data_IF_366696352818
#
_entry.id   IF_366696352818
#
_cell.length_a   1.000
_cell.length_b   1.000
_cell.length_c   1.000
_cell.angle_alpha   90.00
_cell.angle_beta   90.00
_cell.angle_gamma   90.00
#
_symmetry.space_group_name_H-M   'P 1'
#
loop_
_entity.id
_entity.type
_entity.pdbx_description
1 polymer ?
#
# COMPACT_ATOMS: atom_id res chain seq x y z
N UNK A 1 9.61 21.29 -11.88
CA UNK A 1 9.40 21.46 -13.36
C UNK A 1 10.41 22.91 -13.56
N UNK A 2 11.62 22.54 -14.10
CA UNK A 2 12.58 24.02 -14.03
C UNK A 2 12.72 24.39 -15.24
N UNK A 3 12.39 23.95 -16.56
CA UNK A 3 12.08 25.07 -17.75
C UNK A 3 10.73 25.60 -18.04
N UNK A 4 9.58 24.92 -17.52
CA UNK A 4 8.68 26.16 -17.36
C UNK A 4 8.93 26.97 -16.49
N UNK A 5 9.56 27.03 -15.07
CA UNK A 5 9.70 27.73 -14.46
C UNK A 5 10.54 29.40 -15.17
N UNK A 6 11.37 29.11 -15.76
CA UNK A 6 12.14 29.93 -16.74
C UNK A 6 11.92 30.45 -17.71
N UNK A 7 10.77 29.53 -18.33
CA UNK A 7 9.91 30.37 -19.57
C UNK A 7 8.74 31.63 -18.65
N UNK A 8 8.12 31.25 -17.78
CA UNK A 8 7.56 31.95 -16.97
C UNK A 8 7.92 32.99 -16.36
N UNK A 9 9.33 33.01 -15.68
CA UNK A 9 10.29 34.06 -15.40
C UNK A 9 10.21 35.06 -16.55
N UNK A 10 10.94 34.67 -17.72
CA UNK A 10 11.24 35.53 -18.57
C UNK A 10 10.00 36.46 -19.26
N UNK A 11 8.49 35.88 -19.07
CA UNK A 11 7.29 36.39 -18.93
C UNK A 11 7.03 37.77 -18.42
N UNK A 12 7.31 37.44 -16.38
CA UNK A 12 7.35 38.05 -16.01
C UNK A 12 8.30 39.15 -15.54
N UNK A 13 9.75 39.11 -16.55
CA UNK A 13 10.61 40.18 -16.43
C UNK A 13 9.98 41.15 -17.27
N UNK A 14 9.85 40.37 -18.69
CA UNK A 14 9.25 41.74 -19.38
C UNK A 14 8.12 42.07 -19.70
N UNK A 15 7.02 41.54 -18.79
CA UNK A 15 5.97 42.53 -18.20
C UNK A 15 6.11 43.14 -17.33
N UNK A 16 6.54 43.43 -16.25
CA UNK A 16 7.34 44.16 -15.45
C UNK A 16 7.85 45.34 -16.16
N UNK A 17 8.73 45.01 -16.86
CA UNK A 17 9.48 45.81 -17.80
C UNK A 17 8.75 46.99 -18.52
N UNK A 18 7.68 46.29 -18.88
CA UNK A 18 7.10 47.21 -19.86
C UNK A 18 5.73 48.13 -18.78
N UNK A 19 5.36 47.23 -17.75
CA UNK A 19 4.53 48.14 -16.66
C UNK A 19 5.03 49.13 -16.17
N UNK A 20 6.68 49.40 -15.68
CA UNK A 20 7.86 50.03 -15.49
C UNK A 20 7.44 51.50 -16.79
N UNK A 21 8.03 50.97 -17.65
CA UNK A 21 7.82 51.85 -19.19
C UNK A 21 6.42 52.13 -19.49
N UNK A 22 5.29 52.33 -19.15
CA UNK A 22 3.96 52.82 -19.42
C UNK A 22 3.81 53.45 -17.93
N UNK A 23 4.19 53.07 -16.75
CA UNK A 23 4.16 54.14 -15.57
C UNK A 23 4.43 55.87 -15.77
N UNK A 24 6.40 55.78 -16.35
CA UNK A 24 6.96 56.62 -16.32
C UNK A 24 6.68 57.37 -17.69
N UNK A 25 5.90 56.67 -18.41
CA UNK A 25 5.37 58.12 -19.62
C UNK A 25 3.29 57.55 -19.81
N UNK A 26 2.39 58.52 -19.03
CA UNK A 26 1.00 57.92 -18.94
C UNK A 26 0.45 58.14 -19.95
N UNK A 27 1.32 58.82 -21.35
CA UNK A 27 0.85 58.65 -22.65
C UNK A 27 0.25 57.41 -23.63
N UNK A 28 -1.28 57.18 -23.13
CA UNK A 28 -1.61 55.97 -23.80
C UNK A 28 -1.33 55.62 -25.55
N UNK A 29 -1.06 56.26 -25.69
CA UNK A 29 -1.27 56.35 -27.54
C UNK A 29 -0.34 56.65 -27.94
N UNK A 30 0.76 56.71 -27.72
CA UNK A 30 2.51 56.68 -28.27
C UNK A 30 2.76 54.93 -27.76
N UNK A 31 2.19 54.56 -26.35
CA UNK A 31 2.58 53.25 -26.15
C UNK A 31 1.91 52.10 -27.02
N UNK A 32 0.91 52.43 -27.15
CA UNK A 32 0.19 51.54 -28.04
C UNK A 32 0.21 51.68 -29.43
N UNK A 33 0.74 52.57 -29.86
CA UNK A 33 1.35 52.31 -31.45
C UNK A 33 3.42 51.91 -31.49
N UNK A 34 3.51 51.59 -30.60
CA UNK A 34 4.78 50.73 -30.64
C UNK A 34 5.04 49.64 -30.99
N UNK A 35 5.45 48.81 -32.53
CA UNK A 35 4.89 47.28 -32.91
C UNK A 35 5.34 46.73 -31.98
N UNK A 36 6.68 47.05 -31.87
CA UNK A 36 7.68 46.00 -30.86
C UNK A 36 7.08 45.57 -29.51
N UNK A 37 6.21 46.25 -29.10
CA UNK A 37 5.42 46.08 -28.03
C UNK A 37 4.37 45.24 -28.48
N UNK A 38 3.64 45.11 -29.15
CA UNK A 38 2.80 43.91 -29.85
C UNK A 38 3.15 42.42 -30.02
N UNK A 39 4.64 42.88 -30.66
CA UNK A 39 5.38 41.43 -30.84
C UNK A 39 5.68 40.56 -29.93
N UNK A 40 5.92 41.54 -28.51
CA UNK A 40 6.47 40.78 -27.53
C UNK A 40 5.15 40.23 -26.58
N UNK A 41 4.21 41.49 -26.46
CA UNK A 41 3.10 40.90 -26.56
C UNK A 41 2.59 39.51 -26.24
N UNK A 42 2.60 39.19 -27.92
CA UNK A 42 2.38 37.82 -28.66
C UNK A 42 3.15 36.90 -28.18
N UNK A 43 4.68 37.35 -28.28
CA UNK A 43 5.50 35.78 -27.76
C UNK A 43 5.41 35.63 -26.43
N UNK A 44 5.24 36.34 -25.06
CA UNK A 44 4.56 36.51 -24.21
C UNK A 44 3.41 35.64 -23.71
N UNK A 45 2.42 35.61 -24.81
CA UNK A 45 1.19 34.82 -24.43
C UNK A 45 1.11 33.59 -25.43
N UNK A 46 2.26 33.20 -25.97
CA UNK A 46 2.65 32.14 -27.08
C UNK A 46 3.21 31.36 -25.43
N UNK A 47 4.77 31.98 -24.91
CA UNK A 47 5.19 31.36 -23.71
C UNK A 47 4.11 30.63 -22.94
N UNK A 48 3.43 31.60 -22.29
CA UNK A 48 2.37 31.19 -21.59
C UNK A 48 1.31 30.18 -21.37
N UNK A 49 1.09 29.93 -22.92
CA UNK A 49 0.49 28.78 -23.53
C UNK A 49 0.82 27.73 -22.95
N UNK A 50 2.27 27.61 -23.09
CA UNK A 50 3.07 26.42 -23.20
C UNK A 50 3.37 26.20 -21.52
N UNK A 51 3.48 27.00 -20.42
CA UNK A 51 3.59 26.77 -19.35
C UNK A 51 2.07 26.08 -18.98
N UNK A 52 1.44 26.99 -19.15
CA UNK A 52 -0.30 26.12 -19.03
C UNK A 52 -0.57 25.05 -19.33
N UNK A 53 0.02 24.27 -20.39
CA UNK A 53 -0.47 23.25 -21.10
C UNK A 53 0.82 22.28 -20.06
N UNK A 54 2.16 22.55 -20.22
CA UNK A 54 3.13 21.72 -18.91
C UNK A 54 2.54 21.84 -17.99
N UNK A 55 1.61 22.41 -17.29
CA UNK A 55 1.49 22.27 -16.33
C UNK A 55 -0.19 21.83 -15.95
N UNK A 56 -0.78 21.53 -16.78
CA UNK A 56 -1.63 20.54 -17.03
C UNK A 56 -1.83 19.37 -17.14
N UNK A 57 -0.51 19.09 -17.93
CA UNK A 57 -0.25 17.88 -18.24
C UNK A 57 0.40 17.15 -16.94
N UNK A 58 1.39 18.28 -15.90
CA UNK A 58 1.55 17.73 -14.98
C UNK A 58 1.19 17.48 -13.90
N UNK A 59 0.23 18.37 -14.20
CA UNK A 59 -0.97 18.07 -12.71
C UNK A 59 -2.01 16.86 -12.75
N UNK A 60 -2.75 16.64 -14.36
CA UNK A 60 -3.02 15.29 -14.82
C UNK A 60 -2.19 14.00 -14.57
N UNK A 61 -0.88 14.28 -15.09
CA UNK A 61 0.33 13.08 -14.62
C UNK A 61 0.51 12.60 -13.21
N UNK A 62 0.56 13.58 -12.23
CA UNK A 62 0.53 13.55 -10.74
C UNK A 62 -0.77 12.87 -10.33
N UNK A 63 -1.85 13.66 -10.85
CA UNK A 63 -3.27 13.14 -10.89
C UNK A 63 -3.25 11.56 -11.03
N UNK A 64 -2.96 11.23 -12.43
CA UNK A 64 -2.99 9.85 -12.87
C UNK A 64 -2.44 9.02 -11.88
N UNK A 65 -0.80 9.32 -11.49
CA UNK A 65 0.06 8.83 -10.54
C UNK A 65 -0.73 8.25 -9.48
N UNK A 66 -1.58 9.32 -8.64
CA UNK A 66 -2.31 9.31 -7.32
C UNK A 66 -3.00 8.13 -7.95
N UNK A 67 -3.72 8.17 -8.20
CA UNK A 67 -5.07 7.56 -8.75
C UNK A 67 -4.43 6.01 -9.11
N UNK A 68 -3.46 5.90 -9.45
CA UNK A 68 -3.02 4.37 -10.03
C UNK A 68 -1.83 3.65 -8.68
N UNK A 69 -1.19 4.54 -8.04
CA UNK A 69 -1.01 4.03 -6.91
C UNK A 69 -1.92 3.90 -5.70
N UNK A 70 -2.73 4.66 -5.29
CA UNK A 70 -3.73 4.60 -4.28
C UNK A 70 -4.96 3.13 -5.52
N UNK A 71 -5.35 2.91 -6.49
CA UNK A 71 -5.73 1.65 -6.88
C UNK A 71 -5.37 0.22 -6.88
N UNK A 72 -3.91 0.24 -7.32
CA UNK A 72 -2.95 -0.53 -7.15
C UNK A 72 -2.52 -0.98 -5.65
N UNK A 73 -2.75 0.04 -5.10
CA UNK A 73 -2.37 -0.83 -3.48
C UNK A 73 -4.69 -1.11 -2.91
N UNK A 74 -5.58 -0.49 -3.53
CA UNK A 74 -6.55 -0.97 -3.23
C UNK A 74 -6.61 -2.50 -3.79
N UNK A 75 -6.55 -2.54 -4.98
CA UNK A 75 -6.41 -4.19 -5.40
C UNK A 75 -5.53 -4.87 -5.19
N UNK A 76 -4.22 -4.73 -4.58
CA UNK A 76 -3.72 -5.69 -3.71
C UNK A 76 -4.10 -6.00 -2.30
N UNK A 77 -4.43 -4.92 -1.93
CA UNK A 77 -5.88 -4.89 -0.52
C UNK A 77 -6.55 -6.06 -0.89
N UNK A 78 -7.76 -5.66 -1.97
CA UNK A 78 -9.00 -6.19 -1.76
C UNK A 78 -8.20 -7.82 -2.50
N UNK A 79 -7.05 -8.10 -3.49
CA UNK A 79 -7.00 -9.80 -3.28
C UNK A 79 -6.91 -9.98 -2.24
N UNK A 80 -5.53 -9.64 -1.57
CA UNK A 80 -4.93 -10.62 -0.15
C UNK A 80 -6.40 -10.90 0.34
N UNK A 81 -7.28 -9.62 0.77
CA UNK A 81 -8.47 -9.89 1.00
C UNK A 81 -9.51 -11.20 0.57
N UNK A 82 -9.97 -11.23 -0.89
CA UNK A 82 -9.71 -11.79 -1.13
C UNK A 82 -9.38 -14.11 -1.07
N UNK A 83 -8.18 -14.00 -0.70
CA UNK A 83 -7.91 -15.44 -0.65
C UNK A 83 -7.72 -15.54 0.66
N UNK A 84 -7.96 -15.04 1.78
CA UNK A 84 -7.81 -15.32 3.28
C UNK A 84 -9.03 -14.23 3.82
N UNK A 85 -10.59 -14.92 3.77
CA UNK A 85 -11.30 -14.17 4.76
C UNK A 85 -11.43 -13.70 5.92
N UNK A 86 -10.80 -14.26 6.81
CA UNK A 86 -10.19 -13.98 7.99
C UNK A 86 -9.35 -13.10 8.14
N UNK A 87 -9.07 -11.99 7.35
CA UNK A 87 -8.23 -11.12 7.60
C UNK A 87 -9.54 -9.73 7.91
N UNK A 88 -10.76 -10.12 7.94
CA UNK A 88 -11.50 -8.78 7.67
C UNK A 88 -11.60 -8.59 9.04
N UNK A 89 -11.08 -9.09 10.48
CA UNK A 89 -11.18 -8.59 11.90
C UNK A 89 -10.18 -8.26 12.27
N UNK A 90 -9.26 -7.85 11.00
CA UNK A 90 -7.91 -7.37 11.71
C UNK A 90 -8.11 -5.57 10.42
N UNK A 91 -7.53 -4.45 11.16
CA UNK A 91 -8.06 -3.16 10.34
C UNK A 91 -6.43 -3.06 9.65
N UNK A 92 -6.89 -2.18 8.68
CA UNK A 92 -6.36 -1.90 7.39
C UNK A 92 -5.05 -1.97 7.75
N UNK A 93 -4.31 -1.24 8.90
CA UNK A 93 -2.82 -1.25 9.14
C UNK A 93 -2.04 -2.09 10.18
N UNK A 94 -2.71 -2.96 10.47
CA UNK A 94 -2.47 -4.02 10.89
C UNK A 94 -2.54 -5.07 9.62
N UNK A 95 -2.89 -5.21 8.80
CA UNK A 95 -2.95 -5.91 7.55
C UNK A 95 -1.72 -5.62 6.64
N UNK A 96 -1.49 -4.23 7.14
CA UNK A 96 -0.12 -3.15 6.13
C UNK A 96 0.60 -3.69 7.01
N UNK A 97 0.92 -4.16 7.90
CA UNK A 97 2.19 -4.66 8.96
C UNK A 97 2.79 -6.01 8.45
N UNK A 98 1.32 -6.82 8.57
CA UNK A 98 1.80 -7.88 8.15
C UNK A 98 1.85 -8.27 6.43
N UNK A 99 1.46 -7.59 5.52
CA UNK A 99 1.92 -7.35 4.32
C UNK A 99 3.46 -6.74 4.15
N UNK A 100 3.78 -5.66 5.33
CA UNK A 100 4.74 -5.41 4.59
C UNK A 100 6.38 -5.85 5.64
N UNK A 101 5.93 -6.92 6.44
CA UNK A 101 6.72 -7.49 6.97
C UNK A 101 7.33 -9.23 6.76
N UNK A 102 6.72 -9.11 5.43
CA UNK A 102 6.91 -10.36 4.43
C UNK A 102 8.19 -11.16 5.05
N UNK A 103 9.41 -10.69 5.18
CA UNK A 103 11.00 -11.50 5.74
C UNK A 103 10.53 -12.03 7.09
N UNK A 104 9.47 -11.86 8.30
CA UNK A 104 9.74 -12.28 9.21
C UNK A 104 8.20 -12.73 9.05
N UNK A 105 8.24 -14.51 9.53
CA UNK A 105 6.48 -14.95 9.76
C UNK A 105 6.55 -14.75 11.40
N UNK A 106 7.41 -14.65 12.24
CA UNK A 106 7.14 -14.96 13.93
C UNK A 106 5.91 -12.96 14.33
N UNK A 107 6.36 -12.01 13.23
CA UNK A 107 5.74 -10.85 13.68
C UNK A 107 4.32 -11.17 13.97
N UNK A 108 3.59 -11.95 12.67
CA UNK A 108 2.24 -12.20 12.65
C UNK A 108 2.00 -12.72 13.68
N UNK A 109 2.28 -13.13 14.97
CA UNK A 109 2.04 -13.57 15.92
C UNK A 109 0.94 -13.29 16.98
N UNK A 110 1.23 -11.86 17.18
CA UNK A 110 0.09 -10.57 18.09
C UNK A 110 -1.19 -10.34 17.47
N UNK A 111 -1.27 -10.77 15.68
CA UNK A 111 -2.00 -10.34 14.95
C UNK A 111 -2.99 -11.22 14.85
N UNK A 112 -2.63 -12.77 14.85
CA UNK A 112 -3.24 -14.15 15.00
C UNK A 112 -4.40 -14.32 15.68
N UNK A 113 -4.34 -13.50 17.07
CA UNK A 113 -5.44 -13.87 17.97
C UNK A 113 -6.69 -13.46 16.98
N UNK A 114 -6.57 -12.38 16.56
CA UNK A 114 -7.84 -11.73 15.74
C UNK A 114 -7.68 -12.61 14.91
N UNK A 115 -7.43 -13.11 14.30
CA UNK A 115 -7.58 -14.00 12.87
C UNK A 115 -8.22 -15.41 13.63
N UNK A 116 -7.65 -15.64 14.86
CA UNK A 116 -8.36 -16.90 15.01
C UNK A 116 -8.38 -16.51 16.78
N UNK A 117 -9.84 -17.27 16.64
CA UNK A 117 -10.41 -17.01 18.33
C UNK A 117 -9.81 -18.37 19.13
N UNK A 118 -9.39 -19.69 18.53
CA UNK A 118 -8.97 -20.71 19.03
C UNK A 118 -6.97 -20.86 19.11
N UNK A 119 -6.16 -20.08 18.44
CA UNK A 119 -4.44 -20.09 18.43
C UNK A 119 -4.62 -18.81 19.17
N UNK A 120 -3.54 -18.83 19.72
CA UNK A 120 -2.70 -17.59 20.53
C UNK A 120 -1.34 -17.43 19.83
N UNK A 121 -0.74 -18.64 19.50
CA UNK A 121 0.51 -18.78 19.15
C UNK A 121 0.62 -19.79 18.14
N UNK A 122 1.61 -19.57 17.18
CA UNK A 122 2.59 -20.84 16.27
C UNK A 122 3.95 -21.11 17.13
N UNK A 123 4.08 -22.67 17.10
CA UNK A 123 5.82 -23.32 17.49
C UNK A 123 6.16 -22.77 16.12
N UNK A 124 7.41 -22.08 15.75
CA UNK A 124 8.09 -21.76 14.82
C UNK A 124 9.26 -22.46 15.04
N UNK A 125 9.97 -23.48 14.45
CA UNK A 125 11.27 -23.86 14.14
C UNK A 125 12.30 -22.98 13.59
N UNK A 126 13.82 -23.22 13.93
CA UNK A 126 14.66 -22.69 13.31
C UNK A 126 15.12 -21.91 11.92
N UNK A 127 14.24 -22.95 11.37
CA UNK A 127 13.82 -22.81 9.67
C UNK A 127 12.13 -22.02 9.60
N UNK A 128 11.58 -21.86 9.99
CA UNK A 128 10.16 -20.47 9.94
C UNK A 128 9.30 -21.82 10.16
N UNK A 129 9.75 -23.21 10.29
CA UNK A 129 8.64 -24.29 9.73
C UNK A 129 7.90 -24.41 11.01
N UNK A 130 6.51 -24.21 11.02
CA UNK A 130 5.76 -24.29 12.41
C UNK A 130 5.08 -26.02 12.33
N UNK A 131 5.68 -26.36 13.60
CA UNK A 131 5.13 -27.88 14.09
C UNK A 131 4.07 -27.37 14.86
N UNK A 132 3.56 -26.59 15.50
CA UNK A 132 2.23 -26.76 16.47
C UNK A 132 1.84 -25.74 16.65
N UNK A 133 0.18 -25.79 17.18
CA UNK A 133 -0.34 -24.38 17.45
C UNK A 133 -0.37 -24.40 19.15
N UNK A 134 -0.60 -23.22 19.65
CA UNK A 134 -1.06 -23.16 21.20
C UNK A 134 -2.02 -22.24 21.13
N UNK A 135 -3.36 -23.24 21.84
CA UNK A 135 -4.02 -21.73 22.65
C UNK A 135 -4.31 -21.20 23.51
N UNK A 136 -5.20 -20.25 23.86
CA UNK A 136 -5.18 -19.24 24.56
C UNK A 136 -4.97 -19.79 26.27
N UNK A 137 -5.25 -21.39 26.84
CA UNK A 137 -5.57 -21.97 27.69
C UNK A 137 -4.17 -23.13 27.83
N UNK A 138 -3.19 -22.25 26.94
CA UNK A 138 -1.74 -22.95 26.98
C UNK A 138 -1.62 -24.25 26.75
N UNK A 139 -2.69 -25.11 25.95
CA UNK A 139 -3.19 -26.09 24.98
C UNK A 139 -2.37 -26.02 24.13
N UNK A 140 -1.12 -26.75 23.29
CA UNK A 140 -0.85 -27.40 22.34
C UNK A 140 -0.65 -28.45 21.51
N UNK A 141 -0.89 -28.38 20.33
CA UNK A 141 -1.84 -29.00 19.67
C UNK A 141 -0.72 -28.96 18.56
N UNK A 142 -0.13 -30.64 18.24
CA UNK A 142 0.69 -30.72 17.55
C UNK A 142 0.39 -30.61 15.74
N UNK A 143 0.89 -30.32 14.94
CA UNK A 143 0.41 -30.38 13.56
C UNK A 143 1.02 -31.72 13.06
N UNK A 144 0.16 -32.33 12.65
CA UNK A 144 0.55 -34.01 11.85
C UNK A 144 2.13 -33.89 10.89
N UNK A 145 1.70 -32.54 9.77
CA UNK A 145 2.36 -32.08 8.72
C UNK A 145 2.66 -30.87 9.09
N UNK A 146 3.76 -30.57 8.78
CA UNK A 146 4.48 -29.13 9.19
C UNK A 146 4.47 -28.22 8.13
N UNK A 147 4.25 -26.83 8.58
CA UNK A 147 3.84 -25.91 7.33
C UNK A 147 5.10 -25.36 7.45
N UNK A 148 5.85 -25.21 6.02
CA UNK A 148 6.74 -24.34 5.73
C UNK A 148 6.58 -22.95 5.39
N UNK A 149 6.65 -21.83 5.72
CA UNK A 149 6.83 -20.72 5.45
C UNK A 149 7.67 -20.32 4.23
N UNK A 150 8.55 -20.73 4.30
CA UNK A 150 9.34 -20.13 3.12
C UNK A 150 8.93 -20.73 1.55
N UNK A 151 9.00 -21.88 1.66
CA UNK A 151 7.56 -22.53 0.03
C UNK A 151 6.38 -21.10 -0.31
N UNK A 152 5.80 -20.00 0.74
CA UNK A 152 5.18 -19.34 0.27
C UNK A 152 6.16 -17.76 -0.40
N UNK A 153 6.90 -17.73 -0.49
CA UNK A 153 8.19 -16.69 -1.32
C UNK A 153 7.38 -15.26 -0.74
N UNK A 154 7.22 -15.41 0.96
CA UNK A 154 6.70 -14.35 1.59
C UNK A 154 5.43 -13.81 1.72
N UNK A 155 4.44 -14.50 0.71
CA UNK A 155 2.93 -13.96 0.50
C UNK A 155 2.22 -14.94 1.98
N UNK A 156 2.23 -13.97 2.89
CA UNK A 156 1.35 -14.22 3.96
C UNK A 156 0.22 -15.55 3.96
N UNK A 157 -0.31 -14.63 3.45
CA UNK A 157 -1.86 -15.86 3.07
C UNK A 157 -1.79 -16.93 2.79
N UNK A 158 -0.88 -17.22 1.96
CA UNK A 158 -0.89 -19.01 1.49
C UNK A 158 -0.63 -19.77 2.79
N UNK A 159 0.78 -19.66 3.21
CA UNK A 159 1.20 -20.26 4.59
C UNK A 159 0.22 -20.37 5.31
N UNK A 160 -0.87 -19.13 5.99
CA UNK A 160 -2.14 -18.90 6.98
C UNK A 160 -3.42 -19.66 6.60
N UNK A 161 -3.50 -19.66 5.04
CA UNK A 161 -4.58 -20.48 4.78
C UNK A 161 -4.21 -22.44 4.63
N UNK A 162 -2.71 -22.40 4.74
CA UNK A 162 -2.55 -23.95 4.84
C UNK A 162 -2.43 -24.38 6.58
N UNK A 163 -1.94 -23.61 7.30
CA UNK A 163 -1.90 -23.68 8.84
C UNK A 163 -3.42 -23.70 8.89
N UNK A 164 -4.85 -22.85 8.83
CA UNK A 164 -6.26 -23.31 8.43
C UNK A 164 -6.47 -24.51 8.81
N UNK A 165 -5.97 -25.04 7.19
CA UNK A 165 -6.26 -26.42 6.74
C UNK A 165 -5.60 -28.02 7.72
N UNK A 166 -4.44 -27.36 7.77
CA UNK A 166 -4.20 -28.17 9.03
C UNK A 166 -4.58 -28.20 10.62
N UNK A 167 -4.69 -26.68 10.98
CA UNK A 167 -5.64 -26.99 11.86
C UNK A 167 -6.84 -28.04 12.01
N UNK A 168 -7.57 -27.87 11.23
CA UNK A 168 -8.60 -28.74 11.16
C UNK A 168 -7.80 -30.03 10.92
N UNK A 169 -7.04 -30.91 10.30
CA UNK A 169 -6.80 -32.17 10.24
C UNK A 169 -6.41 -32.63 11.65
N UNK A 170 -5.42 -31.54 12.43
CA UNK A 170 -5.07 -31.83 13.67
C UNK A 170 -5.99 -32.33 14.62
N UNK A 171 -7.27 -31.33 14.80
CA UNK A 171 -8.42 -31.07 15.58
C UNK A 171 -9.10 -32.26 15.50
N UNK A 172 -9.42 -32.96 14.11
CA UNK A 172 -10.15 -34.25 13.59
C UNK A 172 -8.64 -35.34 14.54
N UNK A 173 -8.13 -35.28 13.62
CA UNK A 173 -7.21 -36.36 14.61
C UNK A 173 -6.86 -36.71 16.19
N UNK A 174 -7.28 -35.08 16.69
CA UNK A 174 -7.27 -35.20 18.15
C UNK A 174 -8.47 -35.67 19.01
N UNK A 175 -10.00 -35.52 18.40
CA UNK A 175 -10.96 -35.39 18.47
C UNK A 175 -11.33 -37.60 18.37
N UNK A 176 -10.60 -38.02 16.96
CA UNK A 176 -10.68 -39.77 16.86
C UNK A 176 -9.91 -40.43 18.02
N UNK A 177 -8.62 -39.83 18.07
CA UNK A 177 -7.84 -40.27 19.17
C UNK A 177 -8.34 -40.41 20.74
N UNK A 178 -9.05 -39.11 20.92
CA UNK A 178 -9.77 -39.11 22.25
C UNK A 178 -11.26 -39.69 22.58
N UNK A 179 -11.70 -40.28 20.99
CA UNK A 179 -12.60 -41.14 21.34
C UNK A 179 -12.46 -42.47 21.25
N UNK A 180 -11.28 -42.55 21.05
CA UNK A 180 -10.85 -44.54 21.50
C UNK A 180 -10.19 -44.14 22.99
N UNK A 181 -9.54 -43.26 23.24
CA UNK A 181 -8.90 -43.32 24.76
C UNK A 181 -10.22 -43.28 26.32
N UNK A 182 -10.86 -42.41 25.42
CA UNK A 182 -12.51 -42.43 26.38
C UNK A 182 -12.64 -44.18 26.92
N UNK A 183 -12.51 -44.55 25.95
CA UNK A 183 -13.33 -46.10 26.13
C UNK A 183 -11.61 -46.70 26.71
N UNK A 184 -10.49 -46.75 27.17
CA UNK A 184 -9.30 -47.12 26.89
C UNK A 184 -8.78 -46.61 28.33
N UNK A 185 -8.72 -45.51 28.75
CA UNK A 185 -8.02 -44.63 30.27
C UNK A 185 -9.19 -44.18 30.66
N UNK A 186 -8.73 -44.48 32.70
CA UNK A 186 -9.35 -44.21 33.76
C UNK A 186 -9.50 -42.58 33.79
N UNK A 187 -10.22 -42.02 34.06
CA UNK A 187 -10.53 -40.82 34.28
C UNK A 187 -9.65 -40.24 35.39
N UNK A 188 -9.03 -39.28 35.29
CA UNK A 188 -8.89 -38.59 36.54
C UNK A 188 -10.02 -37.50 37.17
#
# INVERSE_FOLDING_TARGET
>A
MPEEGDKFRTVDDMWRTMMHATHDAPAAIPIAREKERVAALVECNQLLEEVQKGLAAYLEKKSLTFTFTAFTMWSLLSSTRLFFPRFFFLSNDEMLEILSETKDPTRVQPHLKKCFEGIANLDFDDNLVIRAMNSVEKERVPFKVPVDTNKARGAVEKWLVEVEERMFQAIHDVTARSILDYAAKPRH
#
